data_IF_652547627398
#
_entry.id   IF_652547627398
#
_cell.length_a   1.000
_cell.length_b   1.000
_cell.length_c   1.000
_cell.angle_alpha   90.00
_cell.angle_beta   90.00
_cell.angle_gamma   90.00
#
_symmetry.space_group_name_H-M   'P 1'
#
loop_
_entity.id
_entity.type
_entity.pdbx_description
1 polymer ?
#
# COMPACT_ATOMS: atom_id res chain seq x y z
N UNK A 1 6.97 -14.27 -11.64
CA UNK A 1 5.49 -15.18 -11.02
C UNK A 1 6.24 -15.03 -9.68
N UNK A 2 7.74 -15.37 -8.94
CA UNK A 2 7.43 -14.88 -8.16
C UNK A 2 7.04 -13.75 -7.17
N UNK A 3 7.83 -12.58 -8.14
CA UNK A 3 7.44 -11.18 -7.74
C UNK A 3 5.83 -10.92 -7.44
N UNK A 4 5.08 -11.87 -8.51
CA UNK A 4 3.77 -11.11 -8.20
C UNK A 4 2.98 -11.52 -6.77
N UNK A 5 3.69 -12.60 -6.34
CA UNK A 5 2.98 -13.41 -5.30
C UNK A 5 3.49 -12.42 -4.21
N UNK A 6 5.08 -11.98 -3.83
CA UNK A 6 5.46 -11.22 -3.27
C UNK A 6 4.42 -9.93 -2.68
N UNK A 7 4.18 -9.26 -4.02
CA UNK A 7 3.77 -7.73 -3.89
C UNK A 7 1.99 -8.26 -3.38
N UNK A 8 1.66 -9.49 -4.01
CA UNK A 8 0.13 -9.52 -3.48
C UNK A 8 0.01 -10.30 -2.25
N UNK A 9 0.79 -10.67 -1.52
CA UNK A 9 1.09 -10.61 0.31
C UNK A 9 1.78 -9.41 1.10
N UNK A 10 2.37 -8.76 0.07
CA UNK A 10 2.76 -7.08 0.83
C UNK A 10 1.86 -6.51 0.66
N UNK A 11 1.45 -6.04 -0.44
CA UNK A 11 -0.18 -5.34 -0.58
C UNK A 11 -1.72 -5.76 0.52
N UNK A 12 -1.80 -7.38 0.40
CA UNK A 12 -2.33 -7.83 1.66
C UNK A 12 -2.24 -7.85 2.53
N UNK A 13 -1.24 -7.33 3.54
CA UNK A 13 -0.68 -7.05 4.73
C UNK A 13 -0.77 -5.74 5.15
N UNK A 14 -0.58 -5.01 4.25
CA UNK A 14 -0.81 -3.89 3.94
C UNK A 14 -2.05 -2.94 4.30
N UNK A 15 -2.83 -3.62 3.45
CA UNK A 15 -4.29 -3.61 3.56
C UNK A 15 -5.07 -3.83 4.95
N UNK A 16 -4.27 -5.03 5.39
CA UNK A 16 -4.80 -5.78 6.77
C UNK A 16 -4.74 -4.75 7.91
N UNK A 17 -3.33 -4.65 7.69
CA UNK A 17 -2.35 -4.58 9.17
C UNK A 17 -2.28 -2.59 9.59
N UNK A 18 -2.54 -2.05 8.15
CA UNK A 18 -2.73 -0.48 8.02
C UNK A 18 -4.11 0.01 7.86
N UNK A 19 -4.50 -0.37 6.53
CA UNK A 19 -5.31 0.56 6.35
C UNK A 19 -7.10 0.16 7.02
N UNK A 20 -7.00 -1.41 7.09
CA UNK A 20 -8.39 -2.00 8.03
C UNK A 20 -8.50 -1.01 9.22
N UNK A 21 -7.19 -0.99 9.93
CA UNK A 21 -7.15 -0.30 11.17
C UNK A 21 -7.76 1.38 11.15
N UNK A 22 -7.76 1.79 10.13
CA UNK A 22 -7.53 3.21 9.90
C UNK A 22 -9.38 3.79 9.74
N UNK A 23 -9.17 2.68 8.77
CA UNK A 23 -10.42 2.86 8.39
C UNK A 23 -11.75 2.87 8.94
N UNK A 24 -11.27 1.60 10.19
CA UNK A 24 -12.63 1.12 11.44
C UNK A 24 -12.28 2.20 12.75
N UNK A 25 -11.03 3.31 12.41
CA UNK A 25 -11.40 4.11 13.51
C UNK A 25 -11.89 5.63 13.18
N UNK A 26 -12.24 5.72 11.64
CA UNK A 26 -13.00 6.59 10.62
C UNK A 26 -12.47 7.54 10.43
N UNK A 27 -10.83 7.32 10.00
CA UNK A 27 -10.27 7.93 8.75
C UNK A 27 -10.67 8.32 7.89
N UNK A 28 -10.68 9.74 7.51
CA UNK A 28 -11.28 9.89 6.27
C UNK A 28 -10.35 9.71 5.14
N UNK A 29 -11.22 10.35 3.99
CA UNK A 29 -9.75 9.96 2.68
C UNK A 29 -8.68 10.61 2.62
N UNK A 30 -9.14 11.72 2.90
CA UNK A 30 -7.70 12.77 3.24
C UNK A 30 -6.15 12.01 3.94
N UNK A 31 -6.73 11.70 5.27
CA UNK A 31 -6.22 10.92 6.36
C UNK A 31 -5.61 9.83 6.18
N UNK A 32 -6.22 9.15 5.13
CA UNK A 32 -5.68 7.69 4.64
C UNK A 32 -4.68 8.46 3.61
N UNK A 33 -4.83 9.12 2.68
CA UNK A 33 -3.68 9.63 1.74
C UNK A 33 -2.51 9.59 2.76
N UNK A 34 -2.45 10.77 3.99
CA UNK A 34 -1.62 11.10 4.65
C UNK A 34 -0.81 9.99 5.11
N UNK A 35 -1.34 8.72 5.52
CA UNK A 35 -1.16 7.43 6.43
C UNK A 35 -0.76 6.52 5.34
N UNK A 36 -1.05 6.45 4.02
CA UNK A 36 -0.41 5.56 3.05
C UNK A 36 0.99 6.37 2.01
N UNK A 37 0.97 7.77 2.21
CA UNK A 37 2.47 8.79 1.68
C UNK A 37 3.45 8.08 2.57
N UNK A 38 2.76 8.51 3.97
CA UNK A 38 4.08 8.18 5.02
C UNK A 38 4.22 6.55 4.86
N UNK A 39 3.64 5.71 4.79
CA UNK A 39 4.01 4.32 4.30
C UNK A 39 4.77 3.85 3.18
N UNK A 40 4.68 4.42 2.48
CA UNK A 40 5.42 4.80 1.36
C UNK A 40 6.77 5.03 1.25
N UNK A 41 6.58 6.32 2.09
CA UNK A 41 8.03 7.07 2.28
C UNK A 41 8.78 6.30 3.31
N UNK A 42 8.56 5.49 4.04
CA UNK A 42 9.02 4.58 5.18
C UNK A 42 9.90 3.56 4.34
N UNK A 43 8.73 2.98 3.52
CA UNK A 43 9.47 1.55 2.71
C UNK A 43 10.24 1.67 1.88
N UNK A 44 10.40 3.31 0.51
CA UNK A 44 11.35 3.51 0.19
C UNK A 44 12.36 3.76 0.73
N UNK A 45 12.81 4.25 2.03
CA UNK A 45 13.93 4.49 3.16
C UNK A 45 14.40 3.20 3.27
N UNK A 46 13.47 1.95 3.59
CA UNK A 46 13.86 0.40 3.87
C UNK A 46 14.50 -0.08 3.26
N UNK A 47 14.03 -0.31 1.67
CA UNK A 47 14.49 -0.74 0.52
C UNK A 47 15.13 0.07 -0.35
N UNK A 48 15.95 1.24 0.56
CA UNK A 48 16.68 1.86 -0.62
C UNK A 48 18.22 1.58 0.91
N UNK A 49 18.07 1.56 2.04
CA UNK A 49 18.79 1.57 2.41
C UNK A 49 19.79 -0.13 3.19
N UNK A 50 18.74 -1.00 3.16
CA UNK A 50 18.80 -2.41 3.49
C UNK A 50 18.51 -3.57 2.37
N UNK A 51 18.31 -2.94 0.91
CA UNK A 51 18.26 -4.09 0.30
C UNK A 51 18.59 -3.12 -1.28
N UNK A 52 19.18 -2.09 -0.61
CA UNK A 52 19.89 -1.33 -2.28
C UNK A 52 19.23 -1.34 -3.46
N UNK A 53 17.89 -1.15 -3.42
CA UNK A 53 17.31 -1.22 -4.40
C UNK A 53 17.17 0.26 -4.61
N UNK A 54 17.15 0.28 -6.23
CA UNK A 54 16.88 1.61 -7.11
C UNK A 54 15.66 2.50 -6.68
N UNK A 55 16.09 3.34 -6.60
CA UNK A 55 14.87 4.60 -5.78
C UNK A 55 13.72 4.87 -6.77
N UNK A 56 14.00 4.15 -8.14
CA UNK A 56 12.65 4.19 -9.29
C UNK A 56 12.32 2.75 -9.42
N UNK A 57 12.79 1.69 -8.46
CA UNK A 57 12.20 0.44 -9.06
C UNK A 57 11.52 0.60 -7.44
N UNK A 58 12.05 1.06 -6.39
CA UNK A 58 11.17 1.03 -4.92
C UNK A 58 10.24 1.94 -5.14
N UNK A 59 10.35 3.01 -5.58
CA UNK A 59 8.96 3.73 -6.48
C UNK A 59 7.64 3.17 -7.21
N UNK A 60 8.31 2.56 -8.11
CA UNK A 60 7.00 1.85 -9.03
C UNK A 60 6.34 0.62 -8.62
N UNK A 61 6.90 -0.27 -7.59
CA UNK A 61 6.57 -1.18 -6.69
C UNK A 61 5.38 -0.44 -5.55
N UNK A 62 6.26 1.15 -5.12
CA UNK A 62 4.95 1.31 -3.77
C UNK A 62 3.90 1.76 -4.89
N UNK A 63 4.08 2.42 -5.67
CA UNK A 63 2.95 3.12 -7.25
C UNK A 63 1.96 1.63 -7.31
N UNK A 64 2.68 0.62 -7.67
CA UNK A 64 1.87 -0.25 -7.79
C UNK A 64 0.77 -1.08 -7.19
N UNK A 65 1.62 -0.98 -5.44
CA UNK A 65 0.84 -1.56 -4.59
C UNK A 65 -0.03 -0.49 -3.93
N UNK A 66 -0.20 0.98 -4.33
CA UNK A 66 -1.31 1.52 -4.10
C UNK A 66 -2.00 1.44 -4.79
N UNK A 67 -2.34 1.62 -6.45
CA UNK A 67 -3.15 1.68 -7.59
C UNK A 67 -4.20 0.31 -7.29
N UNK A 68 -3.15 -0.66 -6.97
CA UNK A 68 -3.75 -2.56 -6.39
C UNK A 68 -4.75 -2.10 -5.42
N UNK A 69 -4.49 -1.10 -4.04
CA UNK A 69 -5.03 -1.25 -2.69
C UNK A 69 -6.20 -0.60 -3.41
N UNK A 70 -6.13 0.74 -3.83
CA UNK A 70 -7.44 1.90 -4.41
C UNK A 70 -8.69 0.93 -5.29
N UNK A 71 -8.05 -0.17 -6.07
CA UNK A 71 -8.66 -0.63 -7.10
C UNK A 71 -9.24 -1.62 -5.94
N UNK A 72 -8.71 -2.56 -4.89
CA UNK A 72 -9.60 -2.92 -4.16
C UNK A 72 -10.61 -2.68 -3.41
N UNK A 73 -10.45 -1.18 -2.28
CA UNK A 73 -10.93 -0.49 -1.94
C UNK A 73 -12.41 0.15 -2.92
N UNK A 74 -12.07 0.25 -3.90
CA UNK A 74 -13.30 0.80 -4.11
C UNK A 74 -14.32 -0.53 -5.42
N UNK A 75 -13.58 -1.14 -5.64
CA UNK A 75 -14.59 -2.51 -5.46
C UNK A 75 -14.80 -3.15 -4.42
N UNK A 76 -14.76 -2.75 -3.35
CA UNK A 76 -14.99 -3.55 -2.19
C UNK A 76 -16.89 -2.53 -1.55
N UNK A 77 -16.29 -1.49 -2.04
CA UNK A 77 -17.53 -0.02 -2.27
C UNK A 77 -18.88 -0.74 -2.67
N UNK A 78 -18.75 -1.17 -4.05
CA UNK A 78 -19.46 -1.66 -5.01
C UNK A 78 -20.23 -2.55 -4.63
N UNK A 79 -20.22 -3.65 -4.02
CA UNK A 79 -20.59 -5.00 -3.39
C UNK A 79 -21.31 -4.50 -2.11
N UNK A 80 -21.27 -3.25 -1.21
CA UNK A 80 -21.81 -3.19 0.03
C UNK A 80 -22.64 -1.80 -0.49
N UNK A 81 -23.59 -1.74 -1.57
CA UNK A 81 -25.14 -1.08 -2.11
C UNK A 81 -25.56 -2.02 -2.97
#
# INVERSE_FOLDING_TARGET
MADSDLHNLLSGRFVREVIGPAVKSGATDAELMVLFESVQFGMMEILHRHYAMDPATAVSLCEGSLHSAIERFAGARNIAG
#
